data_IF_699402372096
#
_entry.id   IF_699402372096
#
_cell.length_a   1.000
_cell.length_b   1.000
_cell.length_c   1.000
_cell.angle_alpha   90.00
_cell.angle_beta   90.00
_cell.angle_gamma   90.00
#
_symmetry.space_group_name_H-M   'P 1'
#
loop_
_entity.id
_entity.type
_entity.pdbx_description
1 polymer ?
#
# COMPACT_ATOMS: atom_id res chain seq x y z
N UNK A 1 2.22 31.42 10.60
CA UNK A 1 4.39 32.10 10.08
C UNK A 1 4.52 31.15 8.96
N UNK A 2 4.21 32.34 7.80
CA UNK A 2 4.90 31.37 6.65
C UNK A 2 6.45 30.92 6.35
N UNK A 3 6.76 29.89 6.63
CA UNK A 3 8.21 29.78 6.49
C UNK A 3 8.16 29.70 4.69
N UNK A 4 9.12 30.43 4.66
CA UNK A 4 9.70 30.60 3.07
C UNK A 4 10.31 29.84 2.47
N UNK A 5 9.59 29.09 2.07
CA UNK A 5 10.00 27.48 1.25
C UNK A 5 11.61 27.86 0.45
N UNK A 6 11.71 28.70 -0.08
CA UNK A 6 13.12 29.20 -0.66
C UNK A 6 14.49 29.52 -0.24
N UNK A 7 13.87 29.73 0.94
CA UNK A 7 15.06 30.52 2.00
C UNK A 7 15.73 28.77 2.66
N UNK A 8 14.80 27.73 3.00
CA UNK A 8 14.86 26.56 3.64
C UNK A 8 15.26 25.69 2.91
N UNK A 9 15.24 25.67 1.74
CA UNK A 9 14.61 24.09 0.75
C UNK A 9 15.74 23.20 1.20
N UNK A 10 17.27 23.49 1.60
CA UNK A 10 18.01 22.05 2.17
C UNK A 10 18.04 21.84 3.11
N UNK A 11 17.64 22.49 4.24
CA UNK A 11 16.85 22.51 5.47
C UNK A 11 15.68 21.25 5.32
N UNK A 12 14.49 21.67 4.75
CA UNK A 12 13.44 21.10 4.61
C UNK A 12 13.75 19.68 3.87
N UNK A 13 14.67 19.46 2.87
CA UNK A 13 15.01 18.31 2.25
C UNK A 13 15.76 17.40 2.89
N UNK A 14 16.86 18.11 3.98
CA UNK A 14 17.54 17.23 4.90
C UNK A 14 16.13 16.43 5.89
N UNK A 15 15.84 17.67 6.47
CA UNK A 15 14.91 16.50 7.22
C UNK A 15 13.63 15.85 6.92
N UNK A 16 13.09 16.04 5.71
CA UNK A 16 12.75 15.35 4.99
C UNK A 16 12.88 13.76 4.92
N UNK A 17 14.37 13.79 4.04
CA UNK A 17 15.02 12.52 4.26
C UNK A 17 15.34 11.85 5.26
N UNK A 18 14.95 12.28 6.75
CA UNK A 18 15.38 11.85 7.70
C UNK A 18 13.88 11.68 8.20
N UNK A 19 12.98 12.12 7.59
CA UNK A 19 11.50 11.89 8.25
C UNK A 19 11.33 10.24 7.35
N UNK A 20 11.94 10.37 6.17
CA UNK A 20 10.99 8.98 5.35
C UNK A 20 12.35 8.26 5.51
N UNK A 21 13.76 8.31 6.54
CA UNK A 21 14.24 7.20 6.52
C UNK A 21 13.51 6.70 8.36
N UNK A 22 13.29 7.45 8.99
CA UNK A 22 12.46 7.01 10.14
C UNK A 22 11.04 6.26 9.85
N UNK A 23 10.52 7.00 8.99
CA UNK A 23 9.01 6.09 8.53
C UNK A 23 9.28 4.41 7.95
N UNK A 24 10.30 4.74 6.98
CA UNK A 24 11.07 2.98 6.37
C UNK A 24 11.21 2.07 7.59
N UNK A 25 12.01 2.67 8.74
CA UNK A 25 12.29 2.25 9.80
C UNK A 25 11.35 2.27 10.76
N UNK A 26 10.33 2.57 11.10
CA UNK A 26 9.16 2.37 11.69
C UNK A 26 7.65 2.77 10.94
N UNK A 27 7.13 1.97 10.87
CA UNK A 27 6.13 1.23 9.84
C UNK A 27 4.60 1.42 10.76
N UNK A 28 4.85 1.77 12.08
CA UNK A 28 3.93 1.74 12.77
C UNK A 28 3.49 3.12 13.15
N UNK A 29 4.30 4.22 12.95
CA UNK A 29 4.85 5.37 13.48
C UNK A 29 4.39 6.07 11.73
N UNK A 30 4.70 5.21 10.53
CA UNK A 30 4.22 5.83 9.51
C UNK A 30 2.79 6.01 9.41
N UNK A 31 1.91 4.50 9.66
CA UNK A 31 0.75 4.50 9.45
C UNK A 31 -0.15 5.43 10.20
N UNK A 32 0.26 5.55 11.55
CA UNK A 32 0.01 7.09 12.37
C UNK A 32 0.16 8.38 11.49
N UNK A 33 1.23 8.89 10.99
CA UNK A 33 1.78 9.93 10.97
C UNK A 33 1.08 10.16 9.80
N UNK A 34 1.10 9.28 8.69
CA UNK A 34 1.03 9.27 7.42
C UNK A 34 -0.44 8.89 6.93
N UNK A 35 -1.01 8.17 7.60
CA UNK A 35 -2.64 7.25 7.44
C UNK A 35 -3.47 7.64 8.36
N UNK A 36 -3.29 8.57 9.39
CA UNK A 36 -3.69 8.67 10.14
C UNK A 36 -4.87 7.29 10.70
N UNK A 37 -4.03 5.94 11.17
CA UNK A 37 -4.26 4.68 11.48
C UNK A 37 -3.48 4.67 13.00
N UNK A 38 -4.30 4.32 13.74
CA UNK A 38 -4.06 3.85 15.33
C UNK A 38 -4.20 2.56 15.07
N UNK A 39 -3.31 1.36 15.08
CA UNK A 39 -3.23 0.09 15.29
C UNK A 39 -3.02 -0.84 16.74
N UNK A 40 -4.17 -1.22 16.50
CA UNK A 40 -4.42 -2.51 17.85
C UNK A 40 -2.73 -3.23 17.97
N UNK A 41 -2.09 -2.99 19.44
CA UNK A 41 -1.28 -3.73 19.90
C UNK A 41 -0.76 -5.26 19.10
N UNK A 42 -1.55 -6.23 18.75
CA UNK A 42 -1.17 -7.31 17.86
C UNK A 42 -1.12 -6.99 16.32
N UNK A 43 -1.91 -5.53 15.68
CA UNK A 43 -1.85 -5.71 14.55
C UNK A 43 -0.27 -4.55 14.31
N UNK A 44 0.30 -3.93 15.17
CA UNK A 44 1.30 -3.18 15.57
C UNK A 44 2.26 -4.34 15.06
N UNK A 45 2.37 -5.36 15.84
CA UNK A 45 3.58 -6.84 15.81
C UNK A 45 3.39 -7.42 14.14
N UNK A 46 1.85 -7.55 13.37
CA UNK A 46 1.82 -7.78 12.28
C UNK A 46 2.31 -6.86 11.19
N UNK A 47 2.09 -5.77 11.03
CA UNK A 47 2.63 -4.74 9.97
C UNK A 47 3.53 -4.68 10.28
N UNK A 48 4.74 -4.97 11.20
CA UNK A 48 6.25 -5.38 11.43
C UNK A 48 7.03 -6.13 10.44
N UNK A 49 6.44 -6.98 10.69
CA UNK A 49 6.33 -8.72 10.72
C UNK A 49 6.44 -9.10 8.95
N UNK A 50 5.00 -8.00 8.23
CA UNK A 50 4.75 -7.66 6.79
C UNK A 50 6.01 -7.00 6.53
N UNK A 51 5.91 -5.83 7.14
CA UNK A 51 7.10 -4.65 6.92
C UNK A 51 8.73 -5.36 5.98
N UNK A 52 9.05 -5.74 7.00
CA UNK A 52 11.11 -6.17 7.02
C UNK A 52 10.94 -7.67 5.95
N UNK A 53 9.49 -8.52 6.07
CA UNK A 53 10.17 -10.03 5.29
C UNK A 53 9.72 -9.80 3.98
N UNK A 54 10.63 -10.27 2.94
CA UNK A 54 10.24 -10.15 1.24
C UNK A 54 9.11 -11.39 1.38
N UNK A 55 9.09 -12.22 2.37
CA UNK A 55 7.51 -13.55 1.81
C UNK A 55 7.00 -13.74 3.62
N UNK A 56 5.99 -13.03 4.04
CA UNK A 56 5.11 -13.65 4.94
C UNK A 56 3.20 -14.18 4.71
N UNK A 57 3.22 -15.18 5.47
CA UNK A 57 1.79 -15.45 5.76
C UNK A 57 1.39 -15.07 7.12
N UNK A 58 0.08 -14.61 7.15
CA UNK A 58 -0.54 -14.03 8.37
C UNK A 58 -1.51 -15.57 8.79
N UNK A 59 -1.32 -15.93 9.39
CA UNK A 59 -2.57 -16.94 9.75
C UNK A 59 -3.29 -15.61 10.93
N UNK A 60 -4.47 -16.24 10.93
CA UNK A 60 -5.63 -14.84 12.00
C UNK A 60 -6.97 -15.44 11.82
N UNK A 61 -7.30 -15.27 13.10
CA UNK A 61 -9.09 -15.44 12.86
C UNK A 61 -9.58 -14.31 12.55
N UNK A 62 -10.95 -14.83 12.21
CA UNK A 62 -11.91 -13.24 11.74
C UNK A 62 -12.28 -12.36 12.62
N UNK A 63 -12.18 -11.32 12.03
CA UNK A 63 -12.35 -10.11 12.48
C UNK A 63 -11.10 -9.22 12.72
N UNK A 64 -9.98 -9.87 13.10
CA UNK A 64 -8.75 -8.92 13.45
C UNK A 64 -8.15 -8.09 12.44
N UNK A 65 -9.08 -7.71 11.72
CA UNK A 65 -8.74 -6.73 10.12
C UNK A 65 -7.41 -6.92 9.38
N UNK A 66 -7.27 -8.19 8.95
CA UNK A 66 -6.39 -8.99 7.66
C UNK A 66 -6.54 -7.78 6.67
N UNK A 67 -7.62 -7.94 5.84
CA UNK A 67 -8.15 -6.90 4.90
C UNK A 67 -7.34 -5.63 5.38
N UNK A 68 -7.32 -5.03 5.89
CA UNK A 68 -7.36 -3.56 6.39
C UNK A 68 -5.81 -3.65 6.65
N UNK A 69 -4.62 -4.14 7.01
CA UNK A 69 -3.92 -4.67 7.36
C UNK A 69 -2.92 -4.09 5.97
N UNK A 70 -3.24 -5.32 5.04
CA UNK A 70 -3.03 -5.56 3.78
C UNK A 70 -2.95 -4.32 2.89
N UNK A 71 -3.97 -3.49 3.09
CA UNK A 71 -4.28 -2.25 2.77
C UNK A 71 -3.43 -0.99 3.00
N UNK A 72 -3.15 -1.10 4.67
CA UNK A 72 -2.16 -0.41 5.16
C UNK A 72 -0.88 -0.63 4.72
N UNK A 73 -0.05 -2.23 4.56
CA UNK A 73 1.26 -2.41 4.22
C UNK A 73 1.45 -1.83 2.59
N UNK A 74 0.34 -2.13 1.89
CA UNK A 74 0.24 -1.77 0.26
C UNK A 74 0.41 -0.15 0.00
N UNK A 75 -0.53 0.54 0.94
CA UNK A 75 -0.43 1.77 1.40
C UNK A 75 0.51 2.86 1.36
N UNK A 76 1.45 2.38 2.45
CA UNK A 76 2.55 2.95 3.14
C UNK A 76 3.60 2.08 1.77
N UNK A 77 3.83 0.95 1.46
CA UNK A 77 5.07 0.83 0.56
C UNK A 77 4.90 1.97 -0.55
N UNK A 78 3.59 1.85 -1.23
CA UNK A 78 3.68 3.06 -1.97
C UNK A 78 3.68 4.24 -2.04
N UNK A 79 3.65 4.70 -0.91
CA UNK A 79 3.77 5.87 -0.07
C UNK A 79 5.11 6.30 0.09
N UNK A 80 6.02 5.15 0.40
CA UNK A 80 7.48 5.68 0.97
C UNK A 80 8.26 5.08 0.22
N UNK A 81 8.47 4.18 -1.45
CA UNK A 81 9.07 3.79 -2.24
C UNK A 81 8.56 4.38 -3.42
N UNK A 82 9.66 5.20 -4.27
CA UNK A 82 9.17 5.94 -5.65
C UNK A 82 8.92 4.50 -6.41
N UNK A 83 7.70 5.02 -7.27
CA UNK A 83 8.26 3.87 -8.44
C UNK A 83 7.20 2.20 -8.19
N UNK A 84 6.59 2.53 -6.65
CA UNK A 84 6.41 0.67 -6.24
C UNK A 84 5.26 0.75 -7.23
N UNK A 85 5.07 -0.78 -7.40
CA UNK A 85 3.81 -1.46 -7.96
C UNK A 85 3.30 -1.97 -6.94
N UNK A 86 2.18 -2.14 -6.57
CA UNK A 86 1.69 -2.96 -5.60
C UNK A 86 0.22 -3.85 -6.25
N UNK A 87 0.44 -5.02 -6.20
CA UNK A 87 -0.63 -5.76 -6.45
C UNK A 87 -1.81 -6.38 -5.78
N UNK A 88 -3.13 -6.01 -5.46
CA UNK A 88 -4.32 -6.65 -4.26
C UNK A 88 -4.60 -7.74 -4.80
N UNK A 89 -4.62 -8.74 -4.78
CA UNK A 89 -5.08 -10.25 -5.09
C UNK A 89 -5.98 -10.68 -4.02
N UNK A 90 -6.45 -11.67 -4.62
CA UNK A 90 -7.29 -12.62 -3.64
C UNK A 90 -8.03 -13.71 -4.52
N UNK A 91 -8.77 -15.14 -4.38
CA UNK A 91 -9.41 -15.97 -4.86
C UNK A 91 -10.29 -15.20 -6.14
N UNK A 92 -10.84 -14.43 -5.54
CA UNK A 92 -11.85 -13.65 -6.70
C UNK A 92 -11.40 -12.11 -7.11
N UNK A 93 -12.20 -11.32 -7.68
CA UNK A 93 -11.59 -9.87 -7.50
C UNK A 93 -13.08 -9.18 -7.53
N UNK A 94 -13.86 -9.89 -7.14
CA UNK A 94 -14.87 -9.15 -5.96
C UNK A 94 -14.24 -9.20 -3.79
N UNK A 95 -13.37 -10.19 -3.96
CA UNK A 95 -12.69 -10.19 -2.92
C UNK A 95 -11.46 -8.95 -2.94
N UNK A 96 -10.78 -9.29 -4.15
CA UNK A 96 -9.81 -8.06 -4.12
C UNK A 96 -10.30 -6.74 -3.94
N UNK A 97 -11.26 -6.65 -4.64
CA UNK A 97 -11.90 -4.55 -4.48
C UNK A 97 -12.01 -4.90 -2.83
N UNK A 98 -12.33 -5.78 -2.06
CA UNK A 98 -12.52 -5.25 -0.22
C UNK A 98 -10.88 -4.61 0.31
N UNK A 99 -9.87 -5.11 -0.42
CA UNK A 99 -8.44 -4.77 0.01
C UNK A 99 -8.07 -3.04 -0.41
N UNK A 100 -9.15 -2.90 -1.66
CA UNK A 100 -8.83 -2.25 -2.15
C UNK A 100 -9.94 -0.66 -1.42
N UNK A 101 -10.89 -1.25 -1.19
CA UNK A 101 -11.81 -0.62 -0.59
C UNK A 101 -11.19 -0.03 0.56
N UNK A 102 -10.18 -0.84 1.17
CA UNK A 102 -10.13 -0.47 2.76
C UNK A 102 -8.41 0.79 1.97
N UNK A 103 -7.97 0.65 0.98
CA UNK A 103 -7.14 1.75 0.24
C UNK A 103 -8.16 3.29 0.48
N UNK A 104 -8.97 2.44 -0.34
CA UNK A 104 -10.01 4.10 -0.66
C UNK A 104 -10.44 4.97 0.79
N UNK A 105 -10.66 4.43 2.01
CA UNK A 105 -10.93 4.64 3.46
C UNK A 105 -9.61 5.40 4.07
N UNK A 106 -8.62 5.04 3.38
CA UNK A 106 -7.31 5.51 3.83
C UNK A 106 -7.03 6.51 3.34
N UNK A 107 -7.38 6.93 1.97
CA UNK A 107 -7.22 8.27 1.02
C UNK A 107 -8.13 8.74 1.97
N UNK A 108 -9.60 8.95 1.83
CA UNK A 108 -10.53 9.56 2.01
C UNK A 108 -10.07 10.04 3.74
N UNK A 109 -9.14 9.71 4.67
CA UNK A 109 -8.91 9.82 5.93
C UNK A 109 -7.86 10.26 5.66
N UNK A 110 -6.85 10.17 5.02
CA UNK A 110 -5.29 11.30 4.81
C UNK A 110 -4.97 12.13 3.92
N UNK A 111 -4.65 13.11 4.57
CA UNK A 111 -4.34 14.58 3.29
C UNK A 111 -3.37 14.19 2.77
N UNK A 112 -2.43 13.73 3.71
CA UNK A 112 -0.72 13.26 3.21
C UNK A 112 -1.16 12.37 2.13
N UNK A 113 -1.69 11.44 2.04
CA UNK A 113 -1.66 10.32 0.82
C UNK A 113 -2.40 11.10 0.08
N UNK A 114 -4.18 11.71 -0.04
CA UNK A 114 -4.39 12.59 -0.90
C UNK A 114 -3.23 13.37 -1.96
N UNK A 115 -2.69 14.01 -1.14
CA UNK A 115 -1.79 15.17 -1.83
C UNK A 115 -1.09 14.07 -2.39
N UNK A 116 -0.41 13.42 -2.15
CA UNK A 116 0.54 12.41 -2.71
C UNK A 116 -0.32 11.93 -4.13
N UNK A 117 -1.04 11.46 -4.32
CA UNK A 117 -2.14 10.85 -5.92
C UNK A 117 -2.09 11.58 -6.60
N UNK A 118 -1.67 11.38 -7.80
CA UNK A 118 -2.23 12.36 -9.26
C UNK A 118 -4.04 12.69 -9.16
N UNK A 119 -4.77 11.38 -8.78
CA UNK A 119 -5.93 12.03 -8.76
C UNK A 119 -7.02 10.65 -7.45
N UNK A 120 -8.33 10.96 -7.14
CA UNK A 120 -9.00 9.69 -6.39
C UNK A 120 -8.76 8.57 -6.80
N UNK A 121 -8.73 7.37 -5.87
CA UNK A 121 -9.23 6.23 -6.50
C UNK A 121 -10.47 5.75 -7.23
N UNK A 122 -9.61 5.00 -8.43
CA UNK A 122 -10.41 4.85 -9.76
C UNK A 122 -11.04 3.08 -9.77
N UNK A 123 -12.28 2.89 -9.95
CA UNK A 123 -12.73 1.72 -9.74
C UNK A 123 -13.40 1.01 -11.46
N UNK A 124 -12.92 0.14 -12.14
CA UNK A 124 -13.56 -0.40 -12.99
C UNK A 124 -13.65 -2.12 -13.00
N UNK A 125 -13.88 -2.39 -13.86
CA UNK A 125 -15.00 -3.60 -14.72
C UNK A 125 -13.42 -4.76 -14.11
N UNK A 126 -12.63 -4.58 -14.82
CA UNK A 126 -11.32 -5.48 -14.67
C UNK A 126 -10.05 -4.90 -13.74
N UNK A 127 -9.89 -3.79 -13.24
CA UNK A 127 -9.01 -3.04 -12.22
C UNK A 127 -9.42 -2.28 -11.60
N UNK A 128 -8.94 -2.15 -10.44
CA UNK A 128 -9.12 -1.00 -9.37
C UNK A 128 -7.68 -0.33 -9.27
N UNK A 129 -7.67 1.02 -9.14
CA UNK A 129 -6.17 1.42 -9.09
C UNK A 129 -6.18 3.02 -8.15
N UNK A 130 -5.10 2.77 -7.81
CA UNK A 130 -4.81 4.53 -7.31
C UNK A 130 -2.83 4.56 -7.38
N UNK A 131 -2.77 5.78 -7.98
CA UNK A 131 -1.71 6.26 -8.62
C UNK A 131 -0.87 7.74 -7.93
N UNK A 132 -0.06 7.28 -7.61
CA UNK A 132 0.72 8.36 -6.66
C UNK A 132 1.49 8.89 -8.19
N UNK A 133 1.71 10.35 -7.34
CA UNK A 133 2.89 11.42 -8.25
C UNK A 133 4.18 10.95 -8.17
N UNK A 134 4.95 10.90 -9.30
CA UNK A 134 6.60 10.89 -9.72
C UNK A 134 7.39 11.85 -8.55
N UNK A 135 8.10 11.83 -8.17
CA UNK A 135 9.19 12.73 -7.64
C UNK A 135 10.39 13.24 -8.81
N UNK A 136 10.17 12.65 -9.97
CA UNK A 136 11.12 13.50 -10.94
C UNK A 136 10.28 12.81 -12.19
N UNK A 137 10.73 13.35 -13.60
CA UNK A 137 10.37 12.38 -14.48
C UNK A 137 9.42 10.64 -14.47
N UNK A 138 9.86 10.55 -13.42
CA UNK A 138 10.23 8.82 -13.29
C UNK A 138 8.57 8.64 -13.09
N UNK A 139 8.11 7.56 -13.46
CA UNK A 139 6.41 7.13 -12.86
C UNK A 139 6.24 6.77 -11.44
N UNK A 140 5.58 7.60 -11.24
CA UNK A 140 4.73 7.00 -9.71
C UNK A 140 4.79 5.67 -9.60
N UNK A 141 4.02 5.48 -7.71
CA UNK A 141 4.12 4.29 -7.12
C UNK A 141 2.36 4.02 -7.81
N UNK A 142 2.30 2.84 -8.02
CA UNK A 142 0.48 2.28 -8.17
C UNK A 142 0.26 1.06 -7.33
N UNK A 143 -0.81 1.39 -7.12
CA UNK A 143 -1.30 -0.19 -6.12
C UNK A 143 -2.44 -0.53 -7.44
N UNK A 144 -2.88 -1.80 -7.28
CA UNK A 144 -3.79 -2.44 -8.36
C UNK A 144 -4.17 -3.33 -7.57
N UNK A 145 -5.79 -3.61 -7.76
CA UNK A 145 -6.68 -4.85 -7.60
C UNK A 145 -6.89 -5.15 -8.95
N UNK A 146 -6.65 -6.73 -8.88
CA UNK A 146 -6.83 -7.44 -10.21
C UNK A 146 -7.30 -8.68 -9.99
N UNK A 147 -8.47 -8.94 -11.30
CA UNK A 147 -8.90 -10.68 -11.15
C UNK A 147 -7.22 -11.39 -10.86
N UNK A 148 -7.40 -12.29 -11.03
CA UNK A 148 -6.28 -13.39 -11.23
C UNK A 148 -6.49 -13.66 -12.50
N UNK A 149 -7.68 -14.23 -13.25
CA UNK A 149 -7.92 -14.80 -14.73
C UNK A 149 -8.21 -16.22 -14.11
N UNK A 150 -7.97 -16.93 -15.50
CA UNK A 150 -7.33 -18.49 -15.30
C UNK A 150 -5.86 -18.42 -15.49
N UNK A 151 -5.30 -19.48 -14.39
CA UNK A 151 -4.06 -19.44 -14.36
C UNK A 151 -3.17 -17.94 -13.72
N UNK A 152 -3.72 -17.32 -13.43
CA UNK A 152 -3.09 -16.53 -13.29
C UNK A 152 -2.58 -15.02 -13.86
N UNK A 153 -3.18 -15.31 -15.31
CA UNK A 153 -2.84 -14.89 -17.15
C UNK A 153 -3.44 -13.19 -16.86
N UNK A 154 -4.14 -12.66 -15.59
CA UNK A 154 -4.09 -11.46 -15.46
C UNK A 154 -3.19 -10.74 -14.90
N UNK A 155 -2.42 -11.47 -14.07
CA UNK A 155 -1.29 -10.79 -13.36
C UNK A 155 -0.07 -10.76 -13.60
N UNK A 156 -0.16 -11.79 -14.37
CA UNK A 156 1.73 -11.95 -15.06
C UNK A 156 1.95 -11.13 -16.40
N UNK A 157 2.88 -10.32 -16.09
CA UNK A 157 3.49 -9.15 -16.55
C UNK A 157 3.42 -7.87 -15.98
N UNK A 158 2.66 -7.24 -14.61
CA UNK A 158 2.16 -6.41 -14.26
C UNK A 158 3.73 -6.00 -13.05
N UNK A 159 4.65 -6.57 -13.06
CA UNK A 159 5.78 -6.55 -12.63
C UNK A 159 5.75 -6.13 -11.58
N UNK A 160 4.92 -6.09 -9.98
CA UNK A 160 4.85 -6.08 -9.14
C UNK A 160 5.76 -5.99 -8.23
N UNK A 161 6.53 -5.41 -7.21
CA UNK A 161 7.53 -5.48 -6.48
C UNK A 161 6.65 -5.99 -4.95
N UNK A 162 5.40 -5.74 -4.47
CA UNK A 162 4.65 -6.09 -3.64
C UNK A 162 3.32 -6.58 -3.99
N UNK A 163 3.14 -7.98 -3.73
CA UNK A 163 1.93 -8.78 -4.00
C UNK A 163 0.96 -9.20 -1.99
N UNK A 164 -0.19 -8.32 -2.00
CA UNK A 164 -0.87 -8.74 -1.48
C UNK A 164 -1.71 -9.66 -1.57
N UNK A 165 -1.89 -10.75 -1.00
CA UNK A 165 -3.13 -11.71 -1.37
C UNK A 165 -3.62 -11.81 -0.17
N UNK A 166 -5.17 -11.72 -0.09
CA UNK A 166 -6.29 -11.89 0.52
C UNK A 166 -6.52 -13.02 0.63
N UNK A 167 -7.14 -14.16 1.33
CA UNK A 167 -8.06 -15.19 1.84
C UNK A 167 -7.14 -16.53 0.73
N UNK A 168 -5.38 -16.37 0.97
CA UNK A 168 -4.65 -16.89 0.70
C UNK A 168 -4.63 -18.71 0.48
N UNK A 169 -5.80 -18.94 1.43
CA UNK A 169 -6.31 -20.21 1.45
C UNK A 169 -7.33 -21.29 0.07
N UNK A 170 -7.93 -19.81 -0.07
CA UNK A 170 -9.17 -20.09 -1.08
C UNK A 170 -8.21 -19.39 -2.31
N UNK A 171 -7.04 -19.36 -2.87
CA UNK A 171 -6.27 -19.48 -4.46
C UNK A 171 -5.96 -20.51 -4.36
N UNK A 172 -6.06 -20.94 -5.34
CA UNK A 172 -5.57 -22.28 -6.33
C UNK A 172 -3.74 -22.06 -6.15
N UNK A 173 -3.23 -23.50 -5.79
CA UNK A 173 -2.14 -23.88 -5.48
C UNK A 173 -1.36 -23.85 -6.43
N UNK A 174 -1.71 -23.99 -7.96
CA UNK A 174 -0.65 -23.46 -9.34
C UNK A 174 -0.75 -22.44 -9.35
N UNK A 175 -1.38 -21.37 -8.82
CA UNK A 175 -0.78 -19.37 -9.22
C UNK A 175 0.13 -19.31 -7.77
N UNK A 176 0.65 -20.02 -7.05
CA UNK A 176 1.14 -19.60 -5.79
C UNK A 176 2.58 -20.02 -6.21
N UNK A 177 2.82 -21.60 -6.19
CA UNK A 177 4.01 -22.60 -6.68
C UNK A 177 4.56 -21.89 -7.70
#
# INVERSE_FOLDING_TARGET
MSIDLYENIDVIMDQGSEMIKLYREDPIIAAHDLLKVDLAPIQRIILRELWFKNFAIIVMGRGLGKTFLLAVNATLHALLYPGYRVGLISSSFRQAKYIFSEVEKLYTRSSILREACEKRPIRGSDVCYLKFKGTDDSNGSHIEALPLGVDGAKIRGSRFYLIEIDELAQVPSQIID
#
